data_IF_131201758194
#
_entry.id   IF_131201758194
#
_cell.length_a   1.000
_cell.length_b   1.000
_cell.length_c   1.000
_cell.angle_alpha   90.00
_cell.angle_beta   90.00
_cell.angle_gamma   90.00
#
_symmetry.space_group_name_H-M   'P 1'
#
loop_
_entity.id
_entity.type
_entity.pdbx_description
1 polymer ?
#
# COMPACT_ATOMS: atom_id res chain seq x y z
N UNK A 1 -73.77 -13.62 57.56
CA UNK A 1 -73.20 -12.07 57.48
C UNK A 1 -71.50 -13.21 57.35
N UNK A 2 -70.86 -13.72 55.58
CA UNK A 2 -69.72 -13.86 55.18
C UNK A 2 -68.73 -12.66 54.60
N UNK A 3 -68.24 -12.10 55.66
CA UNK A 3 -66.88 -11.23 54.74
C UNK A 3 -66.00 -11.61 54.40
N UNK A 4 -66.23 -12.14 52.84
CA UNK A 4 -65.06 -12.58 52.17
C UNK A 4 -63.56 -11.87 52.14
N UNK A 5 -62.81 -12.03 52.91
CA UNK A 5 -61.12 -11.21 52.59
C UNK A 5 -60.58 -12.09 51.13
N UNK A 6 -61.15 -11.08 50.20
CA UNK A 6 -60.31 -11.18 49.15
C UNK A 6 -58.94 -10.89 49.04
N UNK A 7 -58.39 -11.73 49.47
CA UNK A 7 -56.60 -11.71 49.42
C UNK A 7 -56.15 -11.16 48.21
N UNK A 8 -55.72 -9.66 48.00
CA UNK A 8 -54.85 -9.52 46.94
C UNK A 8 -53.25 -9.83 47.02
N UNK A 9 -52.80 -10.66 46.15
CA UNK A 9 -51.81 -11.43 46.04
C UNK A 9 -50.93 -10.04 45.40
N UNK A 10 -49.44 -9.87 46.22
CA UNK A 10 -49.12 -8.79 45.47
C UNK A 10 -48.93 -9.38 44.25
N UNK A 11 -49.06 -8.51 42.83
CA UNK A 11 -48.21 -8.53 41.95
C UNK A 11 -46.74 -8.44 42.01
N UNK A 12 -46.08 -9.42 41.81
CA UNK A 12 -44.83 -9.73 41.96
C UNK A 12 -44.08 -8.43 40.77
N UNK A 13 -43.57 -7.66 40.76
CA UNK A 13 -43.24 -6.53 39.87
C UNK A 13 -41.66 -7.50 39.27
N UNK A 14 -42.00 -8.32 38.47
CA UNK A 14 -41.06 -8.60 37.37
C UNK A 14 -39.48 -7.45 37.05
N UNK A 15 -38.76 -7.28 37.89
CA UNK A 15 -37.34 -6.39 37.31
C UNK A 15 -36.90 -7.24 36.89
N UNK A 16 -36.96 -6.92 35.64
CA UNK A 16 -36.15 -7.48 34.12
C UNK A 16 -34.62 -6.29 34.41
N UNK A 17 -34.01 -6.82 35.32
CA UNK A 17 -32.67 -6.14 35.08
C UNK A 17 -32.02 -6.81 33.84
N UNK A 18 -31.28 -6.27 33.04
CA UNK A 18 -30.43 -6.31 32.21
C UNK A 18 -28.63 -6.77 32.74
N UNK A 19 -28.71 -7.91 32.78
CA UNK A 19 -27.40 -7.90 33.26
C UNK A 19 -25.85 -7.44 31.66
N UNK A 20 -25.65 -6.35 32.82
CA UNK A 20 -24.28 -5.72 31.60
C UNK A 20 -23.32 -6.28 31.53
N UNK A 21 -22.90 -7.51 32.33
CA UNK A 21 -21.71 -8.28 31.90
C UNK A 21 -21.96 -8.86 31.25
N UNK A 22 -22.72 -9.76 30.11
CA UNK A 22 -22.52 -10.18 29.30
C UNK A 22 -22.39 -9.40 27.44
N UNK A 23 -22.99 -7.94 27.73
CA UNK A 23 -22.47 -7.29 26.76
C UNK A 23 -20.97 -6.75 26.59
N UNK A 24 -20.77 -6.26 27.84
CA UNK A 24 -19.41 -5.66 27.80
C UNK A 24 -18.28 -6.69 27.67
N UNK A 25 -18.43 -8.10 27.83
CA UNK A 25 -17.29 -9.05 27.73
C UNK A 25 -17.55 -9.67 26.00
N UNK A 26 -18.59 -9.40 25.08
CA UNK A 26 -18.97 -9.74 23.65
C UNK A 26 -18.61 -8.30 23.06
N UNK A 27 -18.86 -7.04 23.90
CA UNK A 27 -17.56 -5.77 23.13
C UNK A 27 -16.19 -5.58 23.32
N UNK A 28 -15.23 -6.11 24.41
CA UNK A 28 -14.54 -6.18 24.93
C UNK A 28 -13.66 -7.23 23.73
N UNK A 29 -14.26 -8.49 23.45
CA UNK A 29 -14.16 -9.27 22.31
C UNK A 29 -14.15 -8.64 21.34
N UNK A 30 -15.02 -8.03 20.54
CA UNK A 30 -15.46 -7.20 19.54
C UNK A 30 -13.79 -6.12 19.14
N UNK A 31 -13.57 -5.81 20.17
CA UNK A 31 -12.95 -4.56 20.33
C UNK A 31 -11.30 -4.90 19.76
N UNK A 32 -10.91 -6.40 21.03
CA UNK A 32 -9.75 -7.07 20.75
C UNK A 32 -9.54 -7.66 19.35
N UNK A 33 -10.73 -8.38 18.61
CA UNK A 33 -10.49 -8.47 17.20
C UNK A 33 -10.09 -7.43 16.45
N UNK A 34 -11.14 -6.23 16.18
CA UNK A 34 -10.92 -5.05 15.51
C UNK A 34 -9.18 -4.57 15.72
N UNK A 35 -8.78 -4.49 16.91
CA UNK A 35 -7.49 -4.11 17.46
C UNK A 35 -6.50 -4.99 16.77
N UNK A 36 -6.84 -6.69 16.68
CA UNK A 36 -5.98 -7.17 16.03
C UNK A 36 -6.07 -7.71 14.41
N UNK A 37 -7.43 -7.03 13.75
CA UNK A 37 -7.63 -7.26 12.46
C UNK A 37 -7.67 -6.18 11.68
N UNK A 38 -7.35 -4.61 12.63
CA UNK A 38 -7.01 -3.58 12.16
C UNK A 38 -6.62 -3.71 10.55
N UNK A 39 -6.63 -3.38 9.46
CA UNK A 39 -5.42 -3.94 8.61
C UNK A 39 -4.77 -1.87 9.14
N UNK A 40 -3.26 -2.84 8.99
CA UNK A 40 -2.14 -1.40 9.20
C UNK A 40 -2.44 -1.32 7.78
N UNK A 41 -2.80 0.43 8.13
CA UNK A 41 -2.79 1.51 6.40
C UNK A 41 -1.80 1.43 6.75
N UNK A 42 -1.34 0.75 5.85
CA UNK A 42 0.07 0.69 4.99
C UNK A 42 -0.24 2.36 4.11
N UNK A 43 0.36 3.01 5.01
CA UNK A 43 0.57 4.54 4.27
C UNK A 43 1.10 4.54 2.61
N UNK A 44 0.61 4.43 1.38
CA UNK A 44 0.89 4.18 0.54
C UNK A 44 1.54 5.69 0.18
N UNK A 45 2.63 5.77 0.72
CA UNK A 45 3.49 6.89 0.22
C UNK A 45 2.98 7.36 -1.03
N UNK A 46 1.89 8.78 -1.09
CA UNK A 46 1.74 9.37 -2.30
C UNK A 46 3.19 9.99 -3.02
N UNK A 47 3.61 9.03 -3.40
CA UNK A 47 4.70 9.77 -4.24
C UNK A 47 4.43 10.50 -5.65
N UNK A 48 4.70 11.59 -5.01
CA UNK A 48 3.88 13.01 -6.42
C UNK A 48 4.94 12.81 -7.43
N UNK A 49 4.86 12.45 -8.19
CA UNK A 49 5.82 12.17 -9.47
C UNK A 49 5.89 13.56 -10.20
N UNK A 50 7.06 14.18 -10.43
CA UNK A 50 7.31 15.59 -11.09
C UNK A 50 6.83 15.43 -12.48
N UNK A 51 6.24 16.18 -12.49
CA UNK A 51 5.06 16.65 -13.98
C UNK A 51 6.64 16.77 -15.19
N UNK A 52 5.97 16.05 -16.28
CA UNK A 52 6.54 16.49 -17.69
C UNK A 52 5.87 16.93 -18.47
N UNK A 53 6.38 18.03 -19.21
CA UNK A 53 5.31 18.50 -20.24
C UNK A 53 4.54 17.64 -21.40
N UNK A 54 3.52 17.54 -21.85
CA UNK A 54 2.92 16.01 -22.49
C UNK A 54 3.97 16.59 -23.92
N UNK A 55 4.83 15.38 -24.21
CA UNK A 55 5.46 15.05 -25.50
C UNK A 55 4.49 13.79 -25.91
N UNK A 56 3.77 14.11 -26.81
CA UNK A 56 2.62 13.52 -27.23
C UNK A 56 3.13 12.36 -28.15
N UNK A 57 4.24 11.26 -27.78
CA UNK A 57 4.22 10.19 -27.98
C UNK A 57 3.26 9.21 -27.47
N UNK A 58 2.02 9.29 -27.95
CA UNK A 58 1.00 7.81 -27.83
C UNK A 58 1.70 6.99 -28.46
N UNK A 59 2.78 6.50 -28.11
CA UNK A 59 3.15 4.73 -28.39
C UNK A 59 2.26 3.84 -27.18
N UNK A 60 0.83 4.43 -27.21
CA UNK A 60 -0.11 3.41 -26.67
C UNK A 60 0.36 1.70 -27.02
N UNK A 61 1.45 1.28 -25.62
CA UNK A 61 2.11 0.41 -25.65
C UNK A 61 0.87 -0.30 -25.17
N UNK A 62 0.07 -1.24 -26.16
CA UNK A 62 -1.12 -2.09 -26.15
C UNK A 62 -0.60 -3.32 -24.73
N UNK A 63 -1.73 -2.99 -23.42
CA UNK A 63 -1.38 -3.83 -22.23
C UNK A 63 -1.64 -5.31 -22.59
N UNK A 64 -1.27 -5.80 -23.93
CA UNK A 64 -1.57 -7.42 -23.80
C UNK A 64 -0.28 -7.71 -24.03
N UNK A 65 0.58 -7.76 -22.75
CA UNK A 65 1.85 -8.49 -22.15
C UNK A 65 1.58 -8.93 -20.75
N UNK A 66 1.46 -9.90 -20.48
CA UNK A 66 0.82 -10.39 -19.17
C UNK A 66 1.84 -10.61 -18.26
N UNK A 67 2.88 -9.92 -18.36
CA UNK A 67 3.81 -9.45 -17.76
C UNK A 67 3.84 -7.83 -16.89
N UNK A 68 3.43 -8.51 -15.93
CA UNK A 68 3.64 -7.05 -14.41
C UNK A 68 4.86 -6.18 -14.36
N UNK A 69 4.78 -5.31 -14.57
CA UNK A 69 5.90 -4.16 -14.64
C UNK A 69 6.50 -4.33 -13.48
N UNK A 70 7.72 -4.15 -13.37
CA UNK A 70 8.44 -4.15 -12.04
C UNK A 70 9.33 -2.30 -11.75
N UNK A 71 8.81 -1.81 -11.38
CA UNK A 71 8.40 -0.62 -10.18
C UNK A 71 9.43 -0.62 -9.37
N UNK A 72 10.74 0.61 -9.28
CA UNK A 72 11.91 0.86 -8.23
C UNK A 72 11.24 2.25 -8.15
N UNK A 73 10.38 2.26 -7.11
CA UNK A 73 10.10 3.75 -6.19
C UNK A 73 11.85 4.71 -5.96
N UNK A 74 11.91 5.91 -6.09
CA UNK A 74 12.88 6.61 -5.27
C UNK A 74 12.43 7.67 -4.43
N UNK A 75 12.14 7.11 -3.09
CA UNK A 75 11.61 7.96 -1.88
C UNK A 75 12.25 9.46 -2.05
N UNK A 76 11.83 10.40 -1.15
CA UNK A 76 12.14 12.08 -1.19
C UNK A 76 13.18 11.72 0.12
N UNK A 77 13.63 10.99 0.70
CA UNK A 77 14.54 10.38 1.59
C UNK A 77 16.02 9.99 0.30
N UNK A 78 16.00 9.39 -0.56
CA UNK A 78 16.91 8.89 -1.40
C UNK A 78 17.09 7.44 -1.28
N UNK A 79 16.01 7.08 -0.59
CA UNK A 79 15.82 5.48 -0.67
C UNK A 79 15.20 4.78 -1.67
N UNK A 80 15.38 3.57 -1.74
CA UNK A 80 14.36 2.55 -2.53
C UNK A 80 13.48 1.90 -2.09
N UNK A 81 12.33 2.11 -3.14
CA UNK A 81 11.51 0.98 -2.64
C UNK A 81 11.11 -0.01 -4.05
N UNK A 82 10.95 -1.10 -3.96
CA UNK A 82 10.03 -2.01 -4.79
C UNK A 82 8.63 -2.44 -5.13
N UNK A 83 8.18 -2.47 -6.39
CA UNK A 83 6.55 -2.76 -6.15
C UNK A 83 6.41 -4.29 -5.45
N UNK A 84 7.41 -5.66 -5.34
CA UNK A 84 7.03 -6.50 -4.69
C UNK A 84 7.52 -6.24 -3.35
N UNK A 85 7.77 -5.26 -2.71
CA UNK A 85 8.09 -4.94 -1.31
C UNK A 85 7.55 -3.65 -1.13
N UNK A 86 6.77 -3.17 -1.05
CA UNK A 86 6.33 -1.88 -1.09
C UNK A 86 6.64 -1.31 0.63
N UNK A 87 6.90 -1.86 1.73
CA UNK A 87 6.63 -2.04 2.84
C UNK A 87 8.28 -2.12 3.20
N UNK A 88 9.35 -2.51 2.60
CA UNK A 88 10.76 -2.72 2.64
C UNK A 88 11.66 -1.38 1.73
N UNK A 89 12.14 -0.60 2.72
CA UNK A 89 12.76 0.82 2.96
C UNK A 89 14.35 0.10 2.36
N UNK A 90 14.58 -0.06 1.20
CA UNK A 90 16.09 -0.11 0.94
C UNK A 90 17.50 1.10 0.58
N UNK A 91 18.54 0.45 1.99
CA UNK A 91 19.75 1.56 2.12
C UNK A 91 20.39 1.54 0.31
N UNK A 92 21.12 2.42 0.82
CA UNK A 92 22.32 2.35 -0.50
C UNK A 92 23.13 1.45 -0.60
N UNK A 93 22.99 0.61 0.64
CA UNK A 93 23.98 -0.52 0.90
C UNK A 93 23.25 -1.89 0.15
N UNK A 94 21.47 -1.84 0.06
CA UNK A 94 21.62 -2.62 -0.48
C UNK A 94 21.09 -2.64 -2.13
N UNK A 95 21.62 -1.17 -2.77
CA UNK A 95 21.29 -0.55 -4.05
C UNK A 95 22.25 -2.01 -4.83
N UNK A 96 23.33 -2.47 -4.77
CA UNK A 96 23.97 -3.38 -5.38
C UNK A 96 23.25 -4.48 -5.27
N UNK A 97 22.65 -5.17 -4.38
CA UNK A 97 21.63 -6.54 -4.24
C UNK A 97 20.53 -5.84 -5.23
N UNK A 98 19.73 -5.11 -5.07
CA UNK A 98 18.74 -4.38 -5.70
C UNK A 98 18.98 -4.48 -7.45
N UNK A 99 20.24 -3.64 -7.84
CA UNK A 99 20.88 -3.86 -9.41
C UNK A 99 20.66 -5.63 -9.99
N UNK A 100 21.46 -6.14 -8.70
CA UNK A 100 21.71 -7.36 -9.05
C UNK A 100 20.55 -7.77 -9.62
N UNK A 101 19.66 -8.18 -8.99
CA UNK A 101 18.12 -9.10 -8.63
C UNK A 101 17.28 -7.85 -10.38
N UNK A 102 17.54 -7.08 -10.25
CA UNK A 102 16.76 -6.44 -11.82
C UNK A 102 17.55 -7.03 -12.47
N UNK A 103 18.64 -7.06 -12.77
CA UNK A 103 19.95 -7.46 -13.75
C UNK A 103 19.07 -9.24 -14.13
N UNK A 104 19.44 -9.82 -13.10
CA UNK A 104 18.89 -11.45 -13.23
C UNK A 104 17.84 -11.68 -13.95
N UNK A 105 16.75 -10.65 -13.47
CA UNK A 105 14.94 -10.56 -13.71
C UNK A 105 15.20 -10.32 -15.54
N UNK A 106 15.49 -8.87 -15.67
CA UNK A 106 15.64 -8.64 -16.89
C UNK A 106 16.40 -10.05 -17.82
N UNK A 107 17.42 -10.65 -17.34
CA UNK A 107 18.02 -11.63 -18.41
C UNK A 107 17.25 -12.94 -18.20
N UNK A 108 16.09 -13.29 -17.47
CA UNK A 108 15.06 -14.16 -17.14
C UNK A 108 14.02 -13.99 -18.18
N UNK A 109 13.57 -13.09 -18.41
CA UNK A 109 12.69 -11.87 -18.75
C UNK A 109 12.82 -11.02 -19.46
N UNK A 110 13.54 -11.04 -20.97
CA UNK A 110 13.38 -9.87 -21.75
C UNK A 110 12.63 -8.93 -22.00
N UNK A 111 11.27 -9.45 -21.42
CA UNK A 111 10.08 -8.45 -22.31
C UNK A 111 9.82 -7.58 -21.35
N UNK A 112 10.32 -7.93 -19.88
CA UNK A 112 9.29 -7.11 -18.49
C UNK A 112 10.28 -5.68 -18.65
N UNK A 113 9.10 -5.05 -18.26
CA UNK A 113 9.21 -3.14 -18.43
C UNK A 113 9.65 -3.00 -17.04
N UNK A 114 11.12 -2.49 -16.75
CA UNK A 114 11.15 -1.60 -15.51
C UNK A 114 11.30 -0.54 -15.69
N UNK A 115 10.22 -0.04 -14.37
CA UNK A 115 9.85 1.34 -14.38
C UNK A 115 10.62 2.17 -13.05
N UNK A 116 11.54 3.30 -13.13
CA UNK A 116 11.92 3.84 -12.14
C UNK A 116 11.33 5.19 -11.87
N UNK A 117 10.50 5.06 -10.41
CA UNK A 117 9.66 6.23 -10.29
C UNK A 117 10.44 7.12 -8.47
N UNK A 118 10.38 8.25 -9.71
CA UNK A 118 10.79 9.33 -8.33
C UNK A 118 9.84 10.13 -7.47
N UNK A 119 10.29 10.27 -6.21
CA UNK A 119 9.62 10.88 -5.63
C UNK A 119 9.61 12.61 -6.24
N UNK A 120 8.43 13.52 -6.14
CA UNK A 120 8.61 14.83 -7.00
C UNK A 120 9.46 15.49 -6.03
N UNK A 121 10.07 15.17 -4.32
CA UNK A 121 11.24 15.71 -3.60
C UNK A 121 12.06 15.17 -3.50
N UNK A 122 12.19 13.80 -4.84
CA UNK A 122 13.32 13.05 -4.62
C UNK A 122 14.53 13.46 -4.86
N UNK A 123 16.01 13.13 -4.37
CA UNK A 123 17.09 13.66 -4.57
C UNK A 123 17.54 13.14 -6.26
N UNK A 124 17.21 14.43 -7.20
CA UNK A 124 17.38 14.00 -8.99
C UNK A 124 18.44 13.09 -9.17
N UNK A 125 19.69 13.33 -8.49
CA UNK A 125 20.67 12.43 -8.91
C UNK A 125 20.92 10.90 -7.91
N UNK A 126 19.47 10.80 -7.01
CA UNK A 126 19.72 9.38 -6.89
C UNK A 126 18.84 8.46 -7.99
N UNK A 127 17.88 8.85 -8.51
CA UNK A 127 16.72 8.58 -9.84
C UNK A 127 17.67 8.46 -11.05
N UNK A 128 18.85 9.48 -11.08
CA UNK A 128 19.46 9.23 -12.56
C UNK A 128 20.71 8.30 -12.06
N UNK A 129 21.17 7.99 -11.03
CA UNK A 129 22.01 6.83 -10.56
C UNK A 129 21.74 5.65 -10.81
N UNK A 130 20.35 5.37 -10.06
CA UNK A 130 19.93 3.92 -10.31
C UNK A 130 19.69 3.82 -11.99
N UNK A 131 19.48 4.44 -12.76
CA UNK A 131 18.76 4.20 -13.87
C UNK A 131 20.05 4.35 -14.81
N UNK A 132 21.29 5.00 -14.55
CA UNK A 132 22.32 4.77 -15.44
C UNK A 132 23.28 3.17 -14.70
N UNK A 133 23.44 2.67 -13.68
CA UNK A 133 23.70 1.82 -13.03
C UNK A 133 22.53 0.36 -13.87
N UNK A 134 21.29 0.78 -13.92
CA UNK A 134 20.77 -0.59 -14.58
C UNK A 134 21.01 -0.64 -16.46
N UNK A 135 21.36 1.04 -16.50
CA UNK A 135 21.85 0.80 -18.37
C UNK A 135 22.97 -0.09 -18.24
N UNK A 136 24.03 0.85 -17.71
CA UNK A 136 25.30 0.40 -17.61
C UNK A 136 25.34 -1.62 -17.58
N UNK A 137 24.43 -2.30 -16.76
CA UNK A 137 24.85 -3.63 -16.40
C UNK A 137 23.96 -4.31 -17.06
N UNK A 138 23.50 -3.60 -18.08
CA UNK A 138 22.64 -4.27 -19.83
C UNK A 138 21.16 -4.80 -19.60
N UNK A 139 20.72 -3.60 -19.02
CA UNK A 139 18.74 -3.92 -18.63
C UNK A 139 18.23 -2.97 -19.79
N UNK A 140 18.19 -3.16 -21.04
CA UNK A 140 17.68 -2.73 -21.98
C UNK A 140 15.95 -2.08 -22.07
N UNK A 141 15.33 -2.50 -21.39
CA UNK A 141 13.90 -2.00 -21.07
C UNK A 141 13.92 -1.33 -19.72
N UNK A 142 14.74 -0.32 -19.42
CA UNK A 142 14.43 0.93 -18.51
C UNK A 142 13.84 2.00 -18.79
N UNK A 143 12.71 2.18 -18.27
CA UNK A 143 11.97 3.77 -18.51
C UNK A 143 11.93 4.74 -16.76
N UNK A 144 11.84 5.86 -17.31
CA UNK A 144 11.11 6.91 -16.15
C UNK A 144 9.89 6.68 -16.24
N UNK A 145 9.01 6.84 -15.26
CA UNK A 145 8.26 7.04 -14.97
C UNK A 145 7.47 8.36 -14.39
N UNK A 146 6.45 8.92 -15.48
CA UNK A 146 6.28 10.22 -14.50
C UNK A 146 4.74 10.80 -15.07
N UNK A 147 4.38 11.84 -14.15
CA UNK A 147 3.36 11.93 -14.42
C UNK A 147 3.00 13.21 -15.47
N UNK A 148 1.95 13.18 -16.66
CA UNK A 148 2.02 14.16 -17.50
C UNK A 148 1.21 15.41 -16.75
N UNK A 149 2.06 16.37 -16.86
CA UNK A 149 1.17 18.17 -16.95
C UNK A 149 0.13 18.38 -16.66
N UNK A 150 -0.89 18.21 -15.89
CA UNK A 150 -2.40 18.80 -15.97
C UNK A 150 -3.09 17.55 -15.55
N UNK A 151 -2.77 16.41 -15.02
CA UNK A 151 -3.93 15.51 -14.47
C UNK A 151 -4.57 16.10 -13.02
N UNK A 152 -4.13 16.53 -12.57
CA UNK A 152 -4.61 17.54 -11.30
C UNK A 152 -5.94 17.41 -11.40
N UNK A 153 -7.40 16.70 -10.58
CA UNK A 153 -8.51 16.69 -10.45
C UNK A 153 -9.05 18.59 -10.07
#
# INVERSE_FOLDING_TARGET
MQTGFRSQRPKKRLIAEINVVPYVDVTLVLLIIFMVTAPIVQQAVTVNLPQTPEIIDKKQQSLDDETTPFVITVTENGRYKTSEQPDTVLSNKDLENLVAEVVARSQLNRTQMIYIQGDKEAPYGKVLHIFVLLKANGVANVSLLTEPEGSNP
#
